data_IF_084703734438
#
_entry.id   IF_084703734438
#
_cell.length_a   1.000
_cell.length_b   1.000
_cell.length_c   1.000
_cell.angle_alpha   90.00
_cell.angle_beta   90.00
_cell.angle_gamma   90.00
#
_symmetry.space_group_name_H-M   'P 1'
#
loop_
_entity.id
_entity.type
_entity.pdbx_description
1 polymer ?
#
# COMPACT_ATOMS: atom_id res chain seq x y z
N UNK A 1 -5.78 -44.08 9.60
CA UNK A 1 -6.68 -43.32 8.79
C UNK A 1 -5.67 -43.52 7.33
N UNK A 2 -3.85 -42.84 7.71
CA UNK A 2 -3.44 -42.77 6.14
C UNK A 2 -2.96 -44.63 6.03
N UNK A 3 -2.91 -45.35 7.07
CA UNK A 3 -2.55 -46.58 6.03
C UNK A 3 -3.76 -47.09 5.28
N UNK A 4 -5.13 -46.99 5.43
CA UNK A 4 -6.06 -47.41 5.15
C UNK A 4 -6.84 -46.96 4.13
N UNK A 5 -7.16 -45.23 4.26
CA UNK A 5 -7.20 -44.19 3.41
C UNK A 5 -6.09 -43.99 2.24
N UNK A 6 -5.76 -44.76 1.44
CA UNK A 6 -4.84 -44.04 0.17
C UNK A 6 -5.86 -44.18 -0.86
N UNK A 7 -6.51 -44.60 -0.83
CA UNK A 7 -7.50 -44.78 -2.01
C UNK A 7 -7.37 -45.85 -2.90
N UNK A 8 -7.36 -46.56 -2.55
CA UNK A 8 -6.63 -47.96 -3.10
C UNK A 8 -8.06 -49.26 -2.95
N UNK A 9 -8.50 -48.95 -1.42
CA UNK A 9 -9.38 -49.95 -1.14
C UNK A 9 -10.68 -49.32 -0.60
N UNK A 10 -11.76 -49.42 -1.62
CA UNK A 10 -13.27 -49.22 -1.70
C UNK A 10 -13.83 -49.82 -0.22
N UNK A 11 -14.84 -49.31 0.60
CA UNK A 11 -15.28 -47.76 -0.16
C UNK A 11 -14.06 -46.73 1.09
N UNK A 12 -12.76 -46.95 1.42
CA UNK A 12 -12.39 -46.25 2.08
C UNK A 12 -11.27 -45.33 1.06
N UNK A 13 -12.05 -44.23 0.60
CA UNK A 13 -11.35 -43.24 0.13
C UNK A 13 -9.97 -42.72 0.43
N UNK A 14 -9.35 -41.81 -0.35
CA UNK A 14 -8.29 -41.11 0.06
C UNK A 14 -8.13 -39.63 0.21
N UNK A 15 -7.29 -39.25 0.65
CA UNK A 15 -7.27 -37.51 0.70
C UNK A 15 -8.08 -37.03 -0.64
N UNK A 16 -8.86 -36.29 -0.58
CA UNK A 16 -8.98 -35.64 -1.85
C UNK A 16 -7.68 -34.43 -2.81
N UNK A 17 -7.91 -34.22 -3.98
CA UNK A 17 -7.05 -33.84 -4.43
C UNK A 17 -6.77 -32.14 -3.77
N UNK A 18 -8.20 -31.85 -2.87
CA UNK A 18 -8.10 -30.15 -2.32
C UNK A 18 -7.56 -30.45 -1.00
N UNK A 19 -7.07 -31.29 -0.22
CA UNK A 19 -6.41 -31.57 0.76
C UNK A 19 -5.42 -30.61 1.13
N UNK A 20 -5.27 -30.02 1.96
CA UNK A 20 -4.08 -28.96 2.55
C UNK A 20 -2.97 -29.89 2.85
N UNK A 21 -1.77 -29.21 2.26
CA UNK A 21 -0.62 -30.04 2.55
C UNK A 21 -0.08 -29.55 4.43
N UNK A 22 -0.90 -30.01 5.01
CA UNK A 22 -0.62 -28.89 6.55
C UNK A 22 0.85 -29.42 7.04
N UNK A 23 1.66 -30.38 6.98
CA UNK A 23 2.43 -30.84 7.30
C UNK A 23 3.53 -29.81 6.41
N UNK A 24 3.53 -29.21 5.96
CA UNK A 24 4.93 -28.07 5.12
C UNK A 24 4.49 -27.01 6.12
N UNK A 25 3.71 -26.68 6.72
CA UNK A 25 3.39 -25.57 8.30
C UNK A 25 4.24 -26.22 9.41
N UNK A 26 4.82 -25.49 9.87
CA UNK A 26 5.60 -25.89 11.71
C UNK A 26 4.47 -26.07 12.45
N UNK A 27 3.33 -25.15 12.42
CA UNK A 27 2.09 -25.05 13.24
C UNK A 27 1.68 -26.06 13.54
N UNK A 28 1.50 -27.19 12.20
CA UNK A 28 0.51 -28.36 11.88
C UNK A 28 1.09 -29.60 11.54
N UNK A 29 2.74 -29.13 11.55
CA UNK A 29 3.67 -30.72 11.53
C UNK A 29 3.58 -31.54 11.63
N UNK A 30 3.18 -31.20 13.18
CA UNK A 30 2.30 -32.76 13.73
C UNK A 30 1.20 -33.23 14.45
N UNK A 31 0.14 -32.34 13.31
CA UNK A 31 -0.83 -32.83 13.45
C UNK A 31 -1.39 -33.94 12.45
N UNK A 32 -2.18 -34.96 13.33
CA UNK A 32 -2.65 -35.74 12.78
C UNK A 32 -4.54 -35.34 12.21
N UNK A 33 -4.92 -36.96 11.35
CA UNK A 33 -6.30 -37.01 10.79
C UNK A 33 -7.02 -36.33 11.81
N UNK A 34 -7.17 -36.81 13.38
CA UNK A 34 -7.98 -36.41 14.13
C UNK A 34 -7.64 -34.90 14.85
N UNK A 35 -7.17 -34.52 14.78
CA UNK A 35 -6.58 -32.96 15.16
C UNK A 35 -7.38 -31.90 13.74
N UNK A 36 -8.41 -32.27 12.43
CA UNK A 36 -8.92 -31.60 11.68
C UNK A 36 -10.55 -32.51 11.54
N UNK A 37 -10.44 -34.02 11.44
CA UNK A 37 -11.53 -34.42 12.06
C UNK A 37 -12.29 -35.31 12.69
N UNK A 38 -12.64 -34.21 13.67
CA UNK A 38 -13.06 -34.61 15.01
C UNK A 38 -14.63 -34.93 15.01
N UNK A 39 -15.26 -35.44 14.28
CA UNK A 39 -16.38 -35.73 14.14
C UNK A 39 -16.41 -37.27 13.83
N UNK A 40 -16.13 -38.18 14.66
CA UNK A 40 -16.49 -39.75 15.01
C UNK A 40 -16.75 -40.12 13.91
N UNK A 41 -15.95 -40.07 12.58
CA UNK A 41 -15.91 -41.11 10.91
C UNK A 41 -17.39 -40.82 10.20
N UNK A 42 -18.21 -40.33 10.79
CA UNK A 42 -19.83 -40.50 10.41
C UNK A 42 -19.39 -38.83 9.04
N UNK A 43 -19.08 -38.07 9.46
CA UNK A 43 -19.05 -36.60 8.33
C UNK A 43 -17.33 -36.23 8.55
N UNK A 44 -16.58 -36.35 7.85
CA UNK A 44 -14.93 -36.14 7.07
C UNK A 44 -14.98 -34.78 6.82
N UNK A 45 -16.13 -34.58 5.92
CA UNK A 45 -15.99 -33.26 5.32
C UNK A 45 -17.33 -32.33 5.88
N UNK A 46 -17.10 -30.89 6.40
CA UNK A 46 -16.25 -30.22 5.72
C UNK A 46 -15.38 -29.95 7.30
N UNK A 47 -13.92 -30.08 6.78
CA UNK A 47 -12.78 -29.91 7.80
C UNK A 47 -11.96 -28.55 7.06
N UNK A 48 -11.33 -27.36 7.98
CA UNK A 48 -10.88 -26.18 7.66
C UNK A 48 -10.02 -25.95 8.59
N UNK A 49 -8.39 -25.88 8.00
CA UNK A 49 -7.34 -25.20 8.76
C UNK A 49 -7.48 -24.98 9.48
N UNK A 50 -7.73 -23.48 9.41
CA UNK A 50 -7.84 -22.29 10.02
C UNK A 50 -8.99 -22.40 11.20
N UNK A 51 -10.26 -23.15 10.96
CA UNK A 51 -11.15 -23.58 12.21
C UNK A 51 -10.18 -24.78 13.38
N UNK A 52 -9.64 -25.57 13.07
CA UNK A 52 -9.29 -26.22 13.68
C UNK A 52 -7.32 -25.97 14.35
N UNK A 53 -6.69 -25.13 13.80
CA UNK A 53 -5.00 -24.97 13.78
C UNK A 53 -5.26 -23.22 13.59
N UNK A 54 -4.37 -22.67 14.83
CA UNK A 54 -4.30 -21.44 14.82
C UNK A 54 -2.66 -21.46 13.99
N UNK A 55 -2.37 -20.62 12.77
CA UNK A 55 -1.60 -20.67 11.94
C UNK A 55 -1.43 -19.06 12.22
N UNK A 56 0.27 -18.51 12.12
CA UNK A 56 0.22 -16.98 12.27
C UNK A 56 1.55 -16.48 11.75
N UNK A 57 1.72 -17.22 11.01
CA UNK A 57 3.23 -18.00 10.34
C UNK A 57 3.28 -18.61 8.70
N UNK A 58 4.30 -18.39 7.65
CA UNK A 58 4.10 -19.61 7.03
C UNK A 58 2.62 -19.42 6.01
N UNK A 59 1.87 -18.65 5.49
CA UNK A 59 0.66 -18.29 5.26
C UNK A 59 1.01 -18.31 3.47
N UNK A 60 2.14 -17.93 3.04
CA UNK A 60 2.39 -18.56 1.73
C UNK A 60 2.78 -19.58 1.05
N UNK A 61 2.90 -20.90 1.74
CA UNK A 61 3.30 -22.06 1.63
C UNK A 61 1.96 -22.66 0.97
N UNK A 62 0.75 -22.31 1.63
CA UNK A 62 -0.60 -22.75 1.29
C UNK A 62 -1.30 -21.52 0.09
N UNK A 63 -1.40 -20.26 0.27
CA UNK A 63 -1.91 -19.36 -0.35
C UNK A 63 -1.24 -18.18 -1.13
N UNK A 64 0.13 -18.50 -1.78
CA UNK A 64 0.83 -17.75 -2.87
C UNK A 64 0.53 -17.69 -4.22
N UNK A 65 -0.76 -19.11 -4.03
CA UNK A 65 -1.20 -18.72 -6.09
C UNK A 65 -2.20 -18.27 -5.56
N UNK A 66 -3.11 -18.05 -4.85
CA UNK A 66 -3.90 -16.94 -4.70
C UNK A 66 -3.92 -16.01 -3.99
N UNK A 67 -2.76 -15.76 -4.21
CA UNK A 67 -2.69 -13.99 -3.80
C UNK A 67 -2.36 -13.27 -4.91
N UNK A 68 -3.55 -11.92 -4.16
CA UNK A 68 -4.06 -10.64 -5.71
C UNK A 68 -3.13 -10.30 -6.25
N UNK A 69 -3.29 -9.81 -7.27
CA UNK A 69 -2.44 -9.19 -8.11
C UNK A 69 -2.27 -7.92 -7.79
N UNK A 70 -2.30 -7.19 -6.85
CA UNK A 70 -2.79 -5.95 -6.73
C UNK A 70 -1.25 -5.57 -6.48
N UNK A 71 -0.45 -3.96 -6.78
CA UNK A 71 0.77 -3.00 -6.21
C UNK A 71 0.70 -3.23 -5.10
N UNK A 72 0.11 -3.58 -4.02
CA UNK A 72 0.59 -3.35 -2.48
C UNK A 72 0.87 -4.98 -2.20
N UNK A 73 0.45 -6.28 -3.31
CA UNK A 73 0.52 -7.11 -3.16
C UNK A 73 2.37 -7.44 -3.83
N UNK A 74 2.32 -7.02 -5.40
CA UNK A 74 3.66 -7.06 -5.55
C UNK A 74 4.58 -7.57 -4.72
N UNK A 75 5.52 -8.28 -5.14
CA UNK A 75 6.97 -8.48 -4.55
C UNK A 75 6.82 -9.27 -2.86
N UNK A 76 5.43 -9.35 -2.61
CA UNK A 76 5.37 -9.36 -0.67
C UNK A 76 5.13 -11.10 -1.09
N UNK A 77 6.21 -11.54 -0.31
CA UNK A 77 6.17 -13.41 0.26
C UNK A 77 5.56 -13.36 1.86
N UNK A 78 5.66 -12.64 2.82
CA UNK A 78 5.56 -12.45 3.97
C UNK A 78 4.04 -12.21 4.14
N UNK A 79 3.17 -12.60 4.44
CA UNK A 79 1.61 -12.51 4.47
C UNK A 79 1.21 -11.74 5.71
N UNK A 80 1.64 -12.28 6.51
CA UNK A 80 1.30 -12.42 7.91
C UNK A 80 1.85 -11.08 8.70
N UNK A 81 3.07 -10.02 8.00
CA UNK A 81 3.74 -8.93 8.19
C UNK A 81 1.56 -7.68 8.40
N UNK A 82 1.01 -7.89 7.32
CA UNK A 82 -0.21 -7.40 7.24
C UNK A 82 -1.58 -8.12 7.36
N UNK A 83 -1.38 -9.22 7.43
CA UNK A 83 -2.59 -9.98 7.42
C UNK A 83 -2.02 -10.67 8.68
N UNK A 84 -2.76 -9.53 9.90
CA UNK A 84 -2.85 -10.35 11.56
C UNK A 84 -3.56 -10.91 11.75
N UNK A 85 -4.47 -11.74 10.63
CA UNK A 85 -6.02 -12.59 11.62
C UNK A 85 -6.45 -13.45 10.34
N UNK A 86 -6.83 -14.57 10.89
CA UNK A 86 -7.47 -15.30 9.88
C UNK A 86 -8.70 -15.82 9.76
N UNK A 87 -9.58 -14.66 10.56
CA UNK A 87 -11.10 -14.54 10.59
C UNK A 87 -11.52 -13.24 10.21
N UNK A 88 -10.38 -11.96 10.49
CA UNK A 88 -10.62 -10.77 9.48
C UNK A 88 -9.73 -10.29 8.40
N UNK A 89 -9.26 -11.17 7.83
CA UNK A 89 -8.16 -11.60 6.66
C UNK A 89 -8.16 -10.46 5.58
N UNK A 90 -9.59 -10.14 5.29
CA UNK A 90 -9.88 -8.55 4.60
C UNK A 90 -9.57 -7.53 5.51
N UNK A 91 -9.37 -6.26 5.07
CA UNK A 91 -9.21 -5.18 5.72
C UNK A 91 -7.91 -5.11 6.45
N UNK A 92 -6.79 -6.29 6.12
CA UNK A 92 -5.24 -5.53 6.28
C UNK A 92 -4.99 -4.27 5.91
N UNK A 93 -3.85 -3.54 6.52
CA UNK A 93 -3.38 -2.36 6.49
C UNK A 93 -1.90 -2.48 5.99
N UNK A 94 -1.58 -1.43 5.33
CA UNK A 94 -0.05 -1.08 5.45
C UNK A 94 0.82 -0.28 6.61
N UNK A 95 1.60 -1.16 6.99
CA UNK A 95 2.04 -0.21 8.00
C UNK A 95 3.17 0.31 7.72
N UNK A 96 2.83 2.14 7.48
CA UNK A 96 3.81 3.02 6.34
C UNK A 96 4.95 3.10 7.45
N UNK A 97 5.19 2.56 9.15
CA UNK A 97 6.23 3.20 9.31
C UNK A 97 7.60 2.33 9.12
N UNK A 98 7.47 1.50 8.01
CA UNK A 98 8.43 0.47 7.67
C UNK A 98 8.94 1.24 6.43
N UNK A 99 8.37 2.35 5.70
CA UNK A 99 9.04 3.17 4.84
C UNK A 99 10.06 4.51 4.82
N UNK A 100 10.37 4.55 4.08
CA UNK A 100 11.50 5.66 3.58
C UNK A 100 11.96 6.52 2.73
N UNK A 101 12.86 7.61 3.16
CA UNK A 101 13.20 8.30 2.00
C UNK A 101 13.58 8.10 0.78
N UNK A 102 13.69 6.95 0.99
CA UNK A 102 13.78 5.85 -0.79
C UNK A 102 12.62 5.09 -1.56
N UNK A 103 11.49 5.25 -0.76
CA UNK A 103 10.05 5.00 -0.82
C UNK A 103 9.52 5.79 -1.66
N UNK A 104 9.19 5.29 -3.16
CA UNK A 104 8.68 5.86 -4.32
C UNK A 104 7.11 5.82 -3.99
N UNK A 105 6.50 6.71 -3.22
CA UNK A 105 4.72 6.86 -2.26
C UNK A 105 3.93 6.81 -3.66
N UNK A 106 4.10 7.04 -4.71
CA UNK A 106 3.17 7.47 -6.18
C UNK A 106 3.09 5.92 -6.45
N UNK A 107 3.86 5.11 -6.29
CA UNK A 107 3.73 3.65 -6.89
C UNK A 107 2.00 3.23 -6.36
N UNK A 108 2.03 3.67 -5.16
CA UNK A 108 0.93 3.20 -4.28
C UNK A 108 -0.79 4.11 -4.07
N UNK A 109 -0.06 5.70 -3.94
CA UNK A 109 -0.55 6.72 -4.21
C UNK A 109 -0.79 7.30 -5.35
N UNK A 110 -1.68 6.71 -6.53
CA UNK A 110 -2.05 6.91 -7.40
C UNK A 110 -3.09 7.34 -7.50
N UNK A 111 -4.11 7.37 -6.67
CA UNK A 111 -5.52 7.73 -7.33
C UNK A 111 -6.65 6.11 -7.85
N UNK A 112 -5.69 4.83 -7.76
CA UNK A 112 -6.05 4.00 -7.43
C UNK A 112 -5.89 2.97 -6.80
N UNK A 113 -4.72 2.54 -6.60
CA UNK A 113 -4.66 1.67 -5.62
C UNK A 113 -4.93 2.32 -4.12
N UNK A 114 -4.73 3.31 -3.80
CA UNK A 114 -4.17 4.42 -2.79
C UNK A 114 -4.79 5.59 -3.63
N UNK A 115 -5.34 6.66 -2.47
CA UNK A 115 -5.79 8.48 -2.57
C UNK A 115 -4.73 8.67 -3.02
N UNK A 116 -4.40 9.32 -4.27
CA UNK A 116 -3.51 10.61 -5.24
C UNK A 116 -3.63 11.42 -4.91
N UNK A 117 -2.65 12.18 -5.49
CA UNK A 117 -2.90 13.61 -5.54
C UNK A 117 -4.47 14.44 -5.58
N UNK A 118 -4.78 15.46 -5.19
CA UNK A 118 -6.20 15.98 -5.46
C UNK A 118 -5.56 16.93 -6.21
N UNK A 119 -6.52 17.47 -6.72
CA UNK A 119 -6.62 18.21 -7.93
C UNK A 119 -6.08 19.72 -6.88
N UNK A 120 -6.20 19.91 -6.48
CA UNK A 120 -5.64 21.25 -5.90
C UNK A 120 -4.06 21.00 -4.93
N UNK A 121 -3.51 19.47 -4.97
CA UNK A 121 -2.46 19.51 -4.87
C UNK A 121 -1.35 20.38 -5.84
N UNK A 122 -0.68 21.23 -5.22
CA UNK A 122 0.57 22.04 -5.58
C UNK A 122 1.48 20.93 -6.82
N UNK A 123 2.00 21.91 -8.25
CA UNK A 123 2.96 21.41 -8.66
C UNK A 123 4.29 20.98 -8.49
N UNK A 124 4.90 19.80 -7.91
CA UNK A 124 6.11 19.54 -7.02
C UNK A 124 7.16 18.69 -8.25
N UNK A 125 6.40 18.35 -9.73
CA UNK A 125 7.36 17.76 -10.12
C UNK A 125 7.73 16.20 -9.65
N UNK A 126 8.28 15.89 -10.15
CA UNK A 126 9.24 14.84 -9.54
C UNK A 126 9.57 14.59 -8.13
N UNK A 127 9.87 15.64 -7.29
CA UNK A 127 9.95 15.87 -6.30
C UNK A 127 9.04 14.74 -5.10
N UNK A 128 10.37 14.02 -4.30
CA UNK A 128 9.28 13.03 -3.30
C UNK A 128 8.72 13.72 -2.59
N UNK A 129 7.34 12.49 -2.25
CA UNK A 129 6.25 12.98 -1.13
C UNK A 129 6.78 12.89 0.10
N UNK A 130 8.17 12.13 0.38
CA UNK A 130 8.15 13.13 1.76
C UNK A 130 9.24 14.07 1.98
N UNK A 131 9.65 14.52 1.77
CA UNK A 131 10.17 16.04 1.60
C UNK A 131 8.81 16.63 2.28
N UNK A 132 7.96 16.87 1.80
CA UNK A 132 6.22 17.44 2.54
C UNK A 132 5.76 16.61 3.43
N UNK A 133 5.40 15.76 3.22
CA UNK A 133 4.68 14.43 3.84
C UNK A 133 5.55 13.61 4.41
N UNK A 134 4.98 13.30 5.52
CA UNK A 134 5.41 11.45 6.58
C UNK A 134 4.54 10.63 6.09
N UNK A 135 5.25 9.34 6.60
CA UNK A 135 4.74 8.27 6.42
C UNK A 135 3.71 8.29 7.93
N UNK A 136 3.51 8.93 8.49
CA UNK A 136 1.85 8.88 9.49
C UNK A 136 0.58 9.96 8.76
N UNK A 137 0.96 10.71 8.21
CA UNK A 137 -0.26 11.33 7.47
C UNK A 137 0.41 12.32 6.46
N UNK A 138 -0.60 13.05 5.40
CA UNK A 138 0.03 13.70 3.95
C UNK A 138 -0.61 15.07 4.69
N UNK A 139 -1.25 15.28 5.84
CA UNK A 139 -1.89 17.05 6.39
C UNK A 139 -1.09 17.10 8.29
N UNK A 140 -0.51 17.51 8.60
CA UNK A 140 0.01 18.87 7.83
C UNK A 140 1.29 18.70 6.52
N UNK A 141 1.29 19.39 6.03
CA UNK A 141 2.71 19.32 4.75
C UNK A 141 3.51 20.02 5.36
N UNK A 142 4.95 19.89 5.34
CA UNK A 142 5.79 20.73 5.74
C UNK A 142 6.66 21.71 4.32
N UNK A 143 5.71 21.64 3.77
CA UNK A 143 5.91 22.22 2.29
C UNK A 143 6.79 23.61 2.46
N UNK A 144 8.29 23.38 2.04
CA UNK A 144 8.77 24.78 1.89
C UNK A 144 9.56 25.64 0.41
N UNK A 145 9.77 26.60 0.46
CA UNK A 145 10.27 26.79 -1.20
C UNK A 145 11.46 26.43 -1.46
N UNK A 146 12.36 25.67 -0.32
CA UNK A 146 13.56 24.95 -1.00
C UNK A 146 13.54 23.69 -1.22
N UNK A 147 12.42 22.95 -1.33
CA UNK A 147 12.35 21.31 -1.35
C UNK A 147 12.21 21.65 -2.86
N UNK A 148 11.38 22.25 -3.89
CA UNK A 148 11.06 22.60 -5.42
C UNK A 148 11.85 23.68 -5.96
N UNK A 149 12.31 23.27 -6.87
CA UNK A 149 13.30 23.89 -7.76
C UNK A 149 11.95 25.48 -8.52
N UNK A 150 12.03 26.44 -7.49
CA UNK A 150 11.02 27.33 -8.16
C UNK A 150 12.03 28.53 -8.62
N UNK A 151 12.60 28.59 -9.49
CA UNK A 151 13.38 29.53 -10.04
C UNK A 151 13.00 30.16 -11.49
N UNK A 152 12.07 31.47 -11.20
CA UNK A 152 11.64 31.99 -12.88
C UNK A 152 10.74 31.29 -12.94
N UNK A 153 9.90 30.33 -11.63
CA UNK A 153 8.40 29.21 -11.71
C UNK A 153 7.70 30.05 -11.02
N UNK A 154 7.09 30.58 -10.00
CA UNK A 154 6.61 30.97 -9.36
C UNK A 154 5.31 31.33 -9.74
N UNK A 155 4.73 31.67 -11.17
CA UNK A 155 3.76 31.72 -11.52
C UNK A 155 2.84 30.44 -11.72
N UNK A 156 3.82 29.06 -11.68
CA UNK A 156 3.28 27.77 -11.88
C UNK A 156 2.21 27.69 -10.58
N UNK A 157 2.66 28.26 -9.42
CA UNK A 157 2.01 27.65 -7.98
C UNK A 157 1.26 29.06 -7.28
N UNK A 158 1.34 30.57 -7.89
CA UNK A 158 0.88 31.81 -7.45
C UNK A 158 -0.10 31.89 -7.99
N UNK A 159 -1.15 30.74 -8.25
CA UNK A 159 -2.14 31.38 -9.70
C UNK A 159 -3.11 31.68 -8.73
N UNK A 160 -3.27 31.57 -7.20
CA UNK A 160 -4.41 31.88 -6.42
C UNK A 160 -5.65 30.26 -6.44
N UNK A 161 -4.91 29.40 -7.03
CA UNK A 161 -5.97 28.24 -7.16
C UNK A 161 -5.64 27.25 -6.01
N UNK A 162 -4.32 27.34 -5.57
CA UNK A 162 -3.68 26.16 -4.64
C UNK A 162 -3.31 27.40 -3.37
N UNK A 163 -4.08 27.09 -1.93
CA UNK A 163 -4.39 27.60 -1.05
C UNK A 163 -3.19 27.07 -0.39
N UNK A 164 -2.80 28.27 0.80
CA UNK A 164 -2.31 29.42 0.53
C UNK A 164 -1.19 29.87 -0.35
N UNK A 165 -0.96 29.36 -1.36
CA UNK A 165 -0.33 30.38 -2.51
C UNK A 165 -1.31 31.15 -3.18
N UNK A 166 -1.00 32.49 -3.04
CA UNK A 166 -1.95 33.68 -3.59
C UNK A 166 -1.45 33.76 -5.15
N UNK A 167 -2.60 34.36 -5.89
CA UNK A 167 -2.26 34.63 -7.07
C UNK A 167 -1.87 36.15 -7.35
N UNK A 168 -1.52 36.54 -8.66
CA UNK A 168 -1.48 37.71 -8.96
C UNK A 168 -3.13 38.74 -8.61
N UNK A 169 -2.72 39.92 -7.66
CA UNK A 169 -4.13 40.89 -7.46
C UNK A 169 -4.34 41.56 -8.33
N UNK A 170 -5.40 42.30 -8.59
CA UNK A 170 -6.19 43.18 -9.44
C UNK A 170 -5.29 44.44 -9.73
N UNK A 171 -4.67 44.84 -8.64
CA UNK A 171 -3.79 45.65 -8.75
C UNK A 171 -2.09 45.58 -8.75
N UNK A 172 -2.19 44.50 -9.57
CA UNK A 172 -0.22 43.55 -9.92
C UNK A 172 -0.09 44.42 -10.98
N UNK A 173 1.38 44.93 -10.58
CA UNK A 173 1.47 45.60 -12.01
C UNK A 173 2.37 45.00 -12.69
N UNK A 174 1.89 45.35 -14.48
CA UNK A 174 2.30 44.51 -15.68
C UNK A 174 3.30 44.95 -16.14
N UNK A 175 4.17 44.30 -15.21
CA UNK A 175 5.77 44.80 -16.11
C UNK A 175 6.40 44.31 -16.71
N UNK A 176 5.64 43.80 -17.72
CA UNK A 176 5.59 43.04 -19.31
C UNK A 176 5.58 44.54 -20.03
N UNK A 177 4.61 45.35 -19.73
CA UNK A 177 4.41 46.87 -20.33
C UNK A 177 5.11 47.49 -20.26
N UNK A 178 5.94 47.69 -19.88
CA UNK A 178 7.16 48.79 -18.92
C UNK A 178 8.47 48.15 -19.78
N UNK A 179 8.99 48.86 -20.91
CA UNK A 179 9.77 48.31 -21.56
C UNK A 179 11.39 48.41 -20.70
N UNK A 180 11.48 48.94 -19.40
CA UNK A 180 12.53 48.78 -18.25
C UNK A 180 12.51 47.60 -17.86
N UNK A 181 11.23 47.39 -17.66
CA UNK A 181 11.17 45.51 -16.58
C UNK A 181 10.68 44.76 -17.69
N UNK A 182 10.64 44.55 -19.06
CA UNK A 182 10.04 43.50 -19.65
C UNK A 182 10.50 42.44 -19.63
N UNK A 183 12.07 42.27 -19.32
CA UNK A 183 12.33 41.13 -19.28
C UNK A 183 13.04 40.53 -17.78
N UNK A 184 12.12 41.46 -16.73
CA UNK A 184 12.41 41.19 -15.70
C UNK A 184 11.65 39.57 -15.46
N UNK A 185 11.89 39.11 -13.93
CA UNK A 185 10.54 37.92 -13.74
C UNK A 185 10.27 38.26 -12.23
N UNK A 186 9.53 37.11 -11.75
CA UNK A 186 8.56 37.23 -10.19
C UNK A 186 10.03 38.11 -9.45
N UNK A 187 11.59 36.77 -9.57
CA UNK A 187 12.38 36.89 -8.62
C UNK A 187 13.61 38.55 -8.45
N UNK A 188 12.75 39.17 -9.49
CA UNK A 188 13.44 40.64 -9.69
C UNK A 188 12.55 41.37 -8.50
N UNK A 189 11.55 41.29 -8.44
CA UNK A 189 10.64 42.15 -7.45
C UNK A 189 10.65 41.62 -6.00
N UNK A 190 10.06 40.22 -6.14
CA UNK A 190 9.66 39.33 -5.08
C UNK A 190 11.24 38.83 -4.27
N UNK A 191 12.41 39.90 -4.13
CA UNK A 191 13.39 39.45 -3.40
C UNK A 191 13.38 38.71 -1.82
N UNK A 192 12.17 39.18 -1.25
CA UNK A 192 12.74 38.96 0.02
C UNK A 192 10.85 37.88 0.87
N UNK A 193 10.68 37.21 0.10
CA UNK A 193 9.76 36.58 0.23
C UNK A 193 8.84 35.58 -0.87
N UNK A 194 9.86 34.37 -0.19
CA UNK A 194 9.08 33.06 -0.10
C UNK A 194 8.50 32.88 0.96
#
# INVERSE_FOLDING_TARGET
>A
CATCHTGAYPPADGKSVSHTPYQLVAATAAANCDTCHKSGYTNWTPARVHSNASISSQCATCHASIKPATTVHTGQTVCETCHKSTTTWSGAKVDHSTFTVATNCSSCHNGSTATGKASTHIPVGATNCISCHTTTGWKPSRFNHSQVTVTAQCATCHTGAYPPADGKTVSHTPYQLVAATAAANCDTCHKAGY
#
